data_IF_208696965607
#
_entry.id   IF_208696965607
#
_cell.length_a   1.000
_cell.length_b   1.000
_cell.length_c   1.000
_cell.angle_alpha   90.00
_cell.angle_beta   90.00
_cell.angle_gamma   90.00
#
_symmetry.space_group_name_H-M   'P 1'
#
loop_
_entity.id
_entity.type
_entity.pdbx_description
1 polymer ?
#
# COMPACT_ATOMS: atom_id res chain seq x y z
N UNK A 1 -11.23 20.08 -13.03
CA UNK A 1 -10.41 18.51 -12.03
C UNK A 1 -11.30 17.72 -12.73
N UNK A 2 -10.75 16.66 -13.54
CA UNK A 2 -11.74 15.53 -13.45
C UNK A 2 -11.29 14.46 -12.49
N UNK A 3 -11.94 14.35 -12.09
CA UNK A 3 -12.12 13.68 -10.74
C UNK A 3 -11.24 11.56 -11.48
N UNK A 4 -10.57 10.87 -10.51
CA UNK A 4 -9.95 9.95 -10.74
C UNK A 4 -11.25 8.88 -10.88
N UNK A 5 -11.31 7.85 -11.34
CA UNK A 5 -12.35 7.06 -11.53
C UNK A 5 -12.83 6.49 -10.62
N UNK A 6 -14.24 5.90 -10.42
CA UNK A 6 -14.49 4.95 -9.00
C UNK A 6 -13.81 4.05 -9.45
N UNK A 7 -13.06 3.33 -8.23
CA UNK A 7 -12.32 1.88 -8.13
C UNK A 7 -13.57 1.08 -8.20
N UNK A 8 -13.12 -0.05 -9.54
CA UNK A 8 -13.82 -1.05 -9.68
C UNK A 8 -13.46 -2.14 -8.20
N UNK A 9 -14.89 -2.88 -8.38
CA UNK A 9 -14.70 -3.56 -7.37
C UNK A 9 -13.55 -5.17 -7.54
N UNK A 10 -12.38 -5.68 -6.94
CA UNK A 10 -12.03 -6.80 -7.20
C UNK A 10 -12.39 -7.69 -7.88
N UNK A 11 -13.59 -7.86 -7.20
CA UNK A 11 -14.43 -9.18 -7.81
C UNK A 11 -14.85 -8.99 -9.40
N UNK A 12 -15.35 -7.98 -10.14
CA UNK A 12 -15.52 -7.42 -10.82
C UNK A 12 -14.27 -7.76 -11.91
N UNK A 13 -13.00 -6.98 -11.47
CA UNK A 13 -11.78 -6.99 -11.79
C UNK A 13 -11.58 -8.31 -12.70
N UNK A 14 -11.67 -9.65 -11.53
CA UNK A 14 -11.40 -10.75 -11.60
C UNK A 14 -12.07 -11.63 -12.50
N UNK A 15 -13.62 -11.17 -12.40
CA UNK A 15 -14.23 -11.94 -13.32
C UNK A 15 -14.19 -11.08 -15.15
N UNK A 16 -13.50 -10.19 -15.10
CA UNK A 16 -13.38 -9.88 -16.34
C UNK A 16 -11.79 -9.97 -16.89
N UNK A 17 -11.15 -10.71 -15.96
CA UNK A 17 -9.75 -11.17 -16.70
C UNK A 17 -10.43 -12.69 -17.10
N UNK A 18 -11.22 -13.30 -16.03
CA UNK A 18 -11.26 -14.84 -16.57
C UNK A 18 -11.95 -14.59 -17.68
N UNK A 19 -12.86 -13.54 -18.08
CA UNK A 19 -13.82 -13.89 -19.11
C UNK A 19 -12.45 -13.05 -20.55
N UNK A 20 -11.99 -12.58 -19.94
CA UNK A 20 -10.61 -12.38 -21.49
C UNK A 20 -10.07 -13.50 -21.79
N UNK A 21 -9.33 -14.21 -20.93
CA UNK A 21 -8.75 -15.57 -20.90
C UNK A 21 -9.47 -16.26 -21.42
N UNK A 22 -10.86 -16.61 -20.95
CA UNK A 22 -11.66 -17.72 -22.13
C UNK A 22 -11.94 -17.85 -23.33
N UNK A 23 -12.30 -16.03 -23.11
CA UNK A 23 -12.33 -15.75 -25.06
C UNK A 23 -11.13 -16.27 -26.01
N UNK A 24 -10.03 -15.77 -24.98
CA UNK A 24 -8.75 -15.66 -25.96
C UNK A 24 -7.92 -17.09 -26.32
N UNK A 25 -8.49 -17.87 -25.38
CA UNK A 25 -8.09 -19.46 -25.80
C UNK A 25 -9.38 -20.30 -26.58
N UNK A 26 -10.27 -19.47 -26.69
CA UNK A 26 -11.46 -19.58 -27.70
C UNK A 26 -10.77 -19.25 -29.07
N UNK A 27 -10.59 -17.91 -29.27
CA UNK A 27 -9.73 -16.94 -30.23
C UNK A 27 -8.78 -17.18 -31.05
N UNK A 28 -7.68 -17.28 -30.37
CA UNK A 28 -6.42 -17.05 -30.59
C UNK A 28 -6.05 -18.90 -31.28
N UNK A 29 -6.73 -19.68 -31.06
CA UNK A 29 -6.11 -21.01 -31.93
C UNK A 29 -6.66 -20.82 -33.66
N UNK A 30 -7.96 -20.30 -33.66
CA UNK A 30 -8.52 -19.79 -35.32
C UNK A 30 -7.62 -18.61 -35.47
N UNK A 31 -7.29 -17.74 -35.02
CA UNK A 31 -6.23 -16.71 -35.83
C UNK A 31 -5.03 -17.04 -35.91
N UNK A 32 -4.64 -18.02 -35.07
CA UNK A 32 -3.12 -18.49 -35.65
C UNK A 32 -3.40 -19.64 -36.77
N UNK A 33 -4.15 -20.09 -36.54
CA UNK A 33 -4.50 -21.13 -38.10
C UNK A 33 -4.42 -20.11 -39.19
N UNK A 34 -5.38 -19.30 -39.63
CA UNK A 34 -5.55 -17.95 -40.32
C UNK A 34 -4.51 -17.08 -40.51
N UNK A 35 -3.33 -17.75 -39.84
CA UNK A 35 -2.08 -16.64 -39.73
C UNK A 35 -2.23 -15.25 -40.09
N UNK A 36 -3.37 -14.80 -38.67
CA UNK A 36 -3.75 -13.62 -38.41
C UNK A 36 -2.86 -12.96 -37.11
N UNK A 37 -2.37 -14.42 -36.75
CA UNK A 37 -1.51 -13.96 -35.07
C UNK A 37 -0.67 -14.88 -34.96
N UNK A 38 0.69 -14.57 -34.66
CA UNK A 38 1.70 -15.29 -34.27
C UNK A 38 1.08 -16.10 -33.03
N UNK A 39 1.59 -17.54 -32.83
CA UNK A 39 1.31 -18.35 -31.35
C UNK A 39 2.52 -17.90 -30.36
N UNK A 40 3.45 -17.68 -30.73
CA UNK A 40 4.10 -17.46 -29.59
C UNK A 40 4.02 -15.75 -29.00
N UNK A 41 3.14 -14.68 -29.64
CA UNK A 41 2.29 -13.74 -29.10
C UNK A 41 1.62 -14.22 -28.47
N UNK A 42 0.53 -15.12 -28.93
CA UNK A 42 -1.19 -15.70 -28.30
C UNK A 42 -0.57 -16.05 -26.92
N UNK A 43 0.31 -16.89 -26.87
CA UNK A 43 0.83 -17.21 -25.51
C UNK A 43 1.26 -16.50 -24.97
N UNK A 44 2.11 -15.98 -25.09
CA UNK A 44 2.88 -14.82 -24.07
C UNK A 44 1.75 -13.77 -23.44
N UNK A 45 0.19 -13.42 -24.10
CA UNK A 45 -0.68 -12.75 -24.04
C UNK A 45 -1.59 -13.38 -23.04
N UNK A 46 -2.06 -14.85 -23.18
CA UNK A 46 -2.24 -15.59 -22.14
C UNK A 46 -1.89 -15.96 -20.92
N UNK A 47 0.04 -16.27 -20.44
CA UNK A 47 0.48 -15.99 -19.42
C UNK A 47 0.13 -14.69 -18.83
N UNK A 48 0.58 -13.55 -19.62
CA UNK A 48 0.61 -12.76 -19.33
C UNK A 48 -0.78 -12.28 -18.30
N UNK A 49 -1.89 -12.52 -18.51
CA UNK A 49 -3.63 -12.49 -18.18
C UNK A 49 -3.72 -13.26 -16.38
N UNK A 50 -2.61 -14.83 -17.06
CA UNK A 50 -3.23 -15.86 -16.24
C UNK A 50 -2.11 -15.18 -15.11
N UNK A 51 -0.75 -14.71 -15.21
CA UNK A 51 -0.01 -14.01 -13.92
C UNK A 51 -1.02 -12.87 -13.06
N UNK A 52 -1.63 -12.18 -13.76
CA UNK A 52 -2.37 -11.06 -13.66
C UNK A 52 -3.96 -11.47 -12.84
N UNK A 53 -4.49 -12.96 -13.35
CA UNK A 53 -5.46 -13.05 -12.74
C UNK A 53 -5.01 -13.41 -11.44
N UNK A 54 -3.40 -14.69 -11.02
CA UNK A 54 -3.03 -15.06 -9.68
C UNK A 54 -2.70 -14.03 -8.92
N UNK A 55 -2.48 -12.75 -9.42
CA UNK A 55 -1.89 -11.53 -8.58
C UNK A 55 -3.23 -10.57 -7.94
N UNK A 56 -4.11 -10.81 -9.00
CA UNK A 56 -5.68 -10.33 -8.36
C UNK A 56 -6.33 -11.11 -7.53
N UNK A 57 -6.96 -12.46 -7.49
CA UNK A 57 -7.09 -13.35 -6.63
C UNK A 57 -6.31 -13.37 -4.89
N UNK A 58 -4.78 -13.06 -5.53
CA UNK A 58 -4.21 -13.09 -4.09
C UNK A 58 -4.42 -11.65 -3.36
N UNK A 59 -4.58 -10.54 -3.87
CA UNK A 59 -4.83 -9.21 -3.10
C UNK A 59 -6.56 -9.24 -3.16
N UNK A 60 -7.13 -10.06 -3.57
CA UNK A 60 -9.10 -10.19 -3.01
C UNK A 60 -8.30 -11.02 -1.80
N UNK A 61 -8.21 -12.25 -1.71
CA UNK A 61 -8.30 -13.27 -0.67
C UNK A 61 -7.43 -12.53 0.34
N UNK A 62 -6.37 -11.98 0.44
CA UNK A 62 -5.70 -10.60 1.52
C UNK A 62 -6.03 -9.56 1.34
N UNK A 63 -7.26 -9.47 0.91
CA UNK A 63 -7.38 -7.61 1.11
C UNK A 63 -7.32 -7.09 2.67
N UNK A 64 -8.21 -7.89 3.39
CA UNK A 64 -8.76 -7.53 4.69
C UNK A 64 -7.24 -6.98 5.39
N UNK A 65 -5.81 -8.46 5.59
CA UNK A 65 -5.14 -8.46 5.90
C UNK A 65 -4.25 -7.21 5.35
N UNK A 66 -4.09 -6.76 4.20
CA UNK A 66 -3.46 -6.18 3.04
C UNK A 66 -4.03 -4.43 3.46
N UNK A 67 -4.82 -4.22 4.26
CA UNK A 67 -5.43 -2.81 4.64
C UNK A 67 -5.52 -2.80 5.80
N UNK A 68 -5.08 -3.42 6.91
CA UNK A 68 -4.39 -3.76 8.08
C UNK A 68 -2.91 -3.54 8.01
N UNK A 69 -2.13 -3.48 6.78
CA UNK A 69 -0.85 -3.58 7.15
C UNK A 69 -0.94 -1.90 6.73
N UNK A 70 -1.34 -1.73 5.22
CA UNK A 70 -1.35 -0.52 4.70
C UNK A 70 -1.80 0.64 5.73
N UNK A 71 -2.63 0.52 6.32
CA UNK A 71 -3.18 1.56 7.48
C UNK A 71 -2.19 1.83 8.78
N UNK A 72 -1.18 0.72 8.94
CA UNK A 72 0.12 0.66 10.37
C UNK A 72 1.07 1.02 9.85
N UNK A 73 0.86 0.76 8.07
CA UNK A 73 2.53 1.73 7.48
C UNK A 73 2.05 2.86 7.85
N UNK A 74 1.06 4.01 7.38
CA UNK A 74 0.81 4.92 6.92
C UNK A 74 0.75 5.65 8.54
N UNK A 75 0.50 5.16 9.50
CA UNK A 75 0.33 5.58 10.91
C UNK A 75 2.07 5.49 10.98
N UNK A 76 2.81 4.65 11.16
CA UNK A 76 3.92 4.55 11.32
C UNK A 76 5.06 6.12 10.53
N UNK A 77 4.46 6.06 9.12
CA UNK A 77 5.06 6.98 8.30
C UNK A 77 4.37 8.37 8.37
N UNK A 78 3.61 8.56 9.28
CA UNK A 78 2.96 9.71 9.59
C UNK A 78 3.41 9.90 10.91
N UNK A 79 4.34 9.12 11.71
CA UNK A 79 4.83 9.66 12.67
C UNK A 79 6.49 9.53 13.00
N UNK A 80 6.71 9.22 11.65
CA UNK A 80 8.25 8.92 11.37
C UNK A 80 8.16 10.84 10.84
N UNK A 81 7.15 11.57 9.94
CA UNK A 81 6.88 12.99 9.80
C UNK A 81 6.41 13.83 10.48
N UNK A 82 6.47 13.92 11.51
CA UNK A 82 6.81 15.02 12.53
C UNK A 82 7.69 15.57 13.22
N UNK A 83 8.57 16.07 12.73
CA UNK A 83 9.55 17.00 13.01
C UNK A 83 10.19 17.69 11.85
N UNK A 84 9.32 19.50 11.74
CA UNK A 84 9.48 19.87 10.73
C UNK A 84 11.10 20.47 10.72
N UNK A 85 12.16 20.83 10.47
CA UNK A 85 13.54 21.43 10.67
C UNK A 85 13.58 22.10 12.09
N UNK A 86 12.11 23.08 11.70
CA UNK A 86 12.72 24.11 13.13
C UNK A 86 12.18 23.22 14.21
N UNK A 87 11.31 22.07 14.50
CA UNK A 87 11.04 21.92 16.01
C UNK A 87 12.42 20.81 16.23
N UNK A 88 13.39 20.43 15.38
CA UNK A 88 14.78 20.41 15.70
C UNK A 88 15.62 21.51 16.36
N UNK A 89 15.77 22.77 15.70
CA UNK A 89 16.38 23.89 15.84
C UNK A 89 15.87 24.48 17.08
N UNK A 90 14.71 24.45 17.60
CA UNK A 90 14.01 24.87 18.87
C UNK A 90 14.02 23.66 19.81
N UNK A 91 14.16 22.24 19.68
CA UNK A 91 14.37 21.39 20.61
C UNK A 91 16.23 21.93 21.06
N UNK A 92 16.95 21.85 20.30
CA UNK A 92 18.36 21.79 20.48
C UNK A 92 18.40 23.71 21.07
N UNK A 93 17.87 24.44 20.88
CA UNK A 93 18.00 25.48 21.81
C UNK A 93 17.69 25.04 23.29
N UNK A 94 16.81 24.39 23.95
CA UNK A 94 16.52 23.96 25.00
C UNK A 94 17.46 23.57 25.57
N UNK A 95 18.24 24.41 27.09
CA UNK A 95 19.06 24.16 28.18
C UNK A 95 19.44 22.71 28.27
N UNK A 96 18.76 21.66 28.85
CA UNK A 96 18.19 20.40 28.64
C UNK A 96 18.65 19.81 27.66
N UNK A 97 18.56 20.18 26.65
CA UNK A 97 19.13 19.37 25.36
C UNK A 97 20.10 19.41 24.78
N UNK A 98 20.96 20.53 25.00
CA UNK A 98 22.71 21.29 24.87
C UNK A 98 23.36 20.40 25.68
N UNK A 99 22.94 20.09 26.76
CA UNK A 99 23.54 19.56 27.51
C UNK A 99 23.99 18.20 27.70
N UNK A 100 22.83 17.45 26.80
CA UNK A 100 22.82 16.28 26.08
C UNK A 100 24.34 16.17 25.14
N UNK A 101 23.81 16.80 24.23
CA UNK A 101 24.67 17.71 22.85
C UNK A 101 25.83 17.19 23.14
N UNK A 102 26.38 18.62 24.55
CA UNK A 102 27.46 18.72 24.91
C UNK A 102 28.46 17.39 25.51
N UNK A 103 27.73 16.05 25.94
CA UNK A 103 28.21 15.01 26.81
C UNK A 103 28.17 14.29 24.81
N UNK A 104 27.70 14.10 24.18
CA UNK A 104 27.62 13.55 23.46
C UNK A 104 27.66 14.58 21.87
N UNK A 105 29.21 14.80 21.25
CA UNK A 105 29.07 15.58 20.09
C UNK A 105 28.40 15.45 18.37
N UNK A 106 28.35 13.65 18.62
CA UNK A 106 28.22 13.10 17.50
C UNK A 106 26.91 12.68 17.36
N UNK A 107 25.89 12.70 18.40
CA UNK A 107 24.58 12.77 18.45
C UNK A 107 23.73 13.13 17.78
N UNK A 108 22.78 12.89 16.97
CA UNK A 108 21.98 13.71 16.01
C UNK A 108 20.51 12.98 16.22
N UNK A 109 19.71 14.81 16.19
CA UNK A 109 17.70 14.24 16.76
C UNK A 109 17.48 13.58 15.98
N UNK A 110 17.24 12.89 15.46
CA UNK A 110 16.34 11.85 14.36
C UNK A 110 14.64 11.73 14.44
N UNK A 111 14.63 12.41 15.57
CA UNK A 111 12.54 12.13 16.07
C UNK A 111 12.80 13.05 17.34
N UNK A 112 11.19 13.39 17.27
CA UNK A 112 11.08 14.42 18.80
C UNK A 112 9.34 13.69 18.95
N UNK A 113 9.36 13.32 20.03
CA UNK A 113 7.94 12.81 20.44
C UNK A 113 7.29 13.29 21.89
N UNK A 114 6.30 14.13 21.71
CA UNK A 114 5.44 14.52 23.28
C UNK A 114 5.28 12.87 24.01
N UNK A 115 6.10 13.35 25.30
CA UNK A 115 6.02 12.27 27.04
C UNK A 115 4.15 12.46 26.85
N UNK A 116 3.53 11.32 26.41
CA UNK A 116 2.00 11.42 26.92
C UNK A 116 1.17 10.82 26.18
N UNK A 117 1.30 9.92 24.71
CA UNK A 117 0.37 9.62 24.24
C UNK A 117 0.68 8.56 23.91
N UNK A 118 0.03 7.92 25.38
CA UNK A 118 -0.11 6.06 25.19
C UNK A 118 -1.64 6.28 25.33
N UNK A 119 -2.46 5.60 25.23
CA UNK A 119 -3.57 5.35 25.31
C UNK A 119 -4.63 5.87 24.88
N UNK A 120 -5.07 6.01 24.01
CA UNK A 120 -6.53 6.52 23.46
C UNK A 120 -7.06 5.97 22.46
N UNK A 121 -6.86 4.69 22.25
CA UNK A 121 -8.11 3.87 20.89
C UNK A 121 -8.06 2.41 21.51
N UNK A 122 -9.09 2.65 22.14
CA UNK A 122 -9.99 1.07 22.73
C UNK A 122 -10.41 1.08 24.15
N UNK A 123 -11.82 1.18 24.20
CA UNK A 123 -12.60 0.52 25.36
C UNK A 123 -13.49 1.53 25.73
N UNK A 124 -14.58 2.47 24.76
CA UNK A 124 -15.64 3.24 25.29
C UNK A 124 -17.17 2.25 25.46
N UNK A 125 -16.93 1.37 24.94
CA UNK A 125 -18.20 0.45 24.29
C UNK A 125 -18.49 -0.34 25.09
N UNK A 126 -18.00 -0.83 26.47
CA UNK A 126 -18.78 -2.24 27.23
C UNK A 126 -19.31 -1.93 28.50
N UNK A 127 -19.74 -0.56 28.86
CA UNK A 127 -20.66 -0.25 30.08
C UNK A 127 -21.37 0.80 29.57
N UNK A 128 -22.78 0.40 29.27
CA UNK A 128 -23.75 1.36 28.91
C UNK A 128 -25.40 0.20 29.42
N UNK A 129 -24.71 -0.98 30.47
CA UNK A 129 -26.65 -1.21 30.56
C UNK A 129 -27.25 -0.24 32.26
#
# INVERSE_FOLDING_TARGET
>A
METAPARVPLDDQIAEVEREIRQRERLYPRWIEAGKYKKATADKKLDDLRAALVTLQFVAKHSEPLRRLIKTLQQHNAHDHVVSDFAIEELLADPAVRKVMEVFPEAIATAVQPIGTAMSTASKDLFNQ
#
